data_IF_635313238963
#
_entry.id   IF_635313238963
#
_cell.length_a   1.000
_cell.length_b   1.000
_cell.length_c   1.000
_cell.angle_alpha   90.00
_cell.angle_beta   90.00
_cell.angle_gamma   90.00
#
_symmetry.space_group_name_H-M   'P 1'
#
loop_
_entity.id
_entity.type
_entity.pdbx_description
1 polymer ?
#
# COMPACT_ATOMS: atom_id res chain seq x y z
N UNK A 1 14.09 21.89 -19.72
CA UNK A 1 14.86 20.93 -20.43
C UNK A 1 14.93 19.68 -19.78
N UNK A 2 13.26 19.55 -18.74
CA UNK A 2 13.43 17.82 -18.23
C UNK A 2 11.82 17.43 -19.09
N UNK A 3 11.55 17.96 -19.94
CA UNK A 3 9.84 17.54 -20.95
C UNK A 3 9.78 16.52 -21.45
N UNK A 4 11.17 16.06 -22.06
CA UNK A 4 11.11 15.34 -22.64
C UNK A 4 11.63 13.88 -21.66
N UNK A 5 12.65 14.16 -21.30
CA UNK A 5 12.24 13.23 -19.95
C UNK A 5 11.56 12.58 -19.61
N UNK A 6 10.75 13.88 -18.92
CA UNK A 6 8.94 12.77 -18.13
C UNK A 6 7.94 12.77 -19.27
N UNK A 7 7.71 13.18 -20.17
CA UNK A 7 6.92 12.52 -21.27
C UNK A 7 6.93 11.37 -21.32
N UNK A 8 5.95 10.26 -21.15
CA UNK A 8 5.25 8.95 -21.17
C UNK A 8 5.99 8.82 -22.77
N UNK A 9 6.12 7.06 -23.34
CA UNK A 9 6.26 7.08 -24.60
C UNK A 9 5.71 5.74 -25.08
N UNK A 10 5.55 4.29 -24.48
CA UNK A 10 5.37 3.56 -24.21
C UNK A 10 3.83 3.04 -23.81
N UNK A 11 3.28 3.63 -22.76
CA UNK A 11 2.49 3.38 -22.10
C UNK A 11 2.09 4.97 -21.47
N UNK A 12 1.54 4.86 -20.60
CA UNK A 12 0.75 6.18 -19.68
C UNK A 12 1.50 7.06 -18.59
N UNK A 13 2.68 5.99 -18.37
CA UNK A 13 3.54 6.29 -17.07
C UNK A 13 4.96 5.89 -17.18
N UNK A 14 5.48 5.59 -18.34
CA UNK A 14 6.66 5.06 -18.97
C UNK A 14 7.61 5.67 -19.55
N UNK A 15 8.47 6.75 -18.95
CA UNK A 15 9.17 7.70 -19.52
C UNK A 15 11.13 7.23 -19.34
N UNK A 16 11.76 8.33 -20.12
CA UNK A 16 12.86 8.12 -20.23
C UNK A 16 13.76 7.77 -19.21
N UNK A 17 13.80 6.68 -18.36
CA UNK A 17 14.60 6.83 -17.59
C UNK A 17 13.96 6.55 -16.38
N UNK A 18 12.32 6.89 -16.33
CA UNK A 18 11.47 7.57 -14.99
C UNK A 18 10.37 6.52 -15.72
N UNK A 19 9.48 6.69 -13.93
CA UNK A 19 8.12 6.56 -14.11
C UNK A 19 7.22 7.29 -13.65
N UNK A 20 6.13 7.73 -14.37
CA UNK A 20 5.35 9.28 -14.04
C UNK A 20 3.92 7.96 -13.30
N UNK A 21 3.72 8.71 -11.88
CA UNK A 21 2.82 8.10 -11.27
C UNK A 21 2.13 9.41 -10.92
N UNK A 22 0.47 9.13 -11.23
CA UNK A 22 -0.53 10.03 -10.69
C UNK A 22 -1.03 9.56 -9.34
N UNK A 23 -1.04 11.05 -8.72
CA UNK A 23 -1.81 10.46 -6.94
C UNK A 23 -2.65 11.52 -7.42
N UNK A 24 -4.10 11.01 -6.74
CA UNK A 24 -5.51 12.25 -6.82
C UNK A 24 -5.23 13.04 -8.40
N UNK A 25 -4.82 14.27 -7.94
CA UNK A 25 -4.91 15.19 -8.99
C UNK A 25 -3.30 15.57 -9.05
N UNK A 26 -2.30 15.11 -8.82
CA UNK A 26 -0.80 15.71 -8.76
C UNK A 26 -0.17 14.18 -9.74
N UNK A 27 0.75 14.38 -10.10
CA UNK A 27 1.68 14.02 -10.83
C UNK A 27 3.34 13.70 -10.17
N UNK A 28 3.57 13.45 -10.63
CA UNK A 28 5.13 12.71 -9.98
C UNK A 28 5.57 11.63 -11.12
N UNK A 29 7.17 12.48 -10.74
CA UNK A 29 8.31 11.30 -11.28
C UNK A 29 8.87 10.44 -10.54
N UNK A 30 9.12 9.14 -10.40
CA UNK A 30 10.05 8.21 -9.67
C UNK A 30 10.97 7.92 -10.19
N UNK A 31 12.06 6.65 -9.68
CA UNK A 31 12.44 5.46 -10.16
C UNK A 31 12.90 4.51 -8.89
N UNK A 32 12.79 3.81 -8.62
CA UNK A 32 13.67 3.00 -7.61
C UNK A 32 14.55 2.27 -7.68
N UNK A 33 16.02 1.60 -6.86
CA UNK A 33 17.04 1.11 -7.26
C UNK A 33 17.66 0.12 -6.23
N UNK A 34 18.52 -0.51 -6.51
CA UNK A 34 18.71 -1.93 -5.48
C UNK A 34 19.74 -2.40 -6.03
N UNK A 35 20.65 -2.11 -5.11
CA UNK A 35 21.45 -3.58 -5.15
C UNK A 35 22.03 -5.02 -3.57
N UNK A 36 22.89 -5.58 -3.46
CA UNK A 36 22.88 -6.71 -2.42
C UNK A 36 22.68 -5.54 -1.15
N UNK A 37 21.86 -5.84 -0.26
CA UNK A 37 22.06 -5.02 0.88
C UNK A 37 21.87 -3.60 0.81
N UNK A 38 21.17 -2.82 -0.43
CA UNK A 38 20.83 -1.66 -0.45
C UNK A 38 19.99 -1.02 -1.73
N UNK A 39 18.99 0.00 -0.99
CA UNK A 39 17.76 0.23 -1.95
C UNK A 39 17.56 1.52 -1.78
N UNK A 40 17.43 1.91 -3.11
CA UNK A 40 16.62 3.52 -3.18
C UNK A 40 15.34 4.15 -3.65
N UNK A 41 14.78 5.19 -3.56
CA UNK A 41 13.80 5.61 -4.22
C UNK A 41 13.92 7.38 -4.64
N UNK A 42 13.15 7.96 -5.37
CA UNK A 42 12.84 9.34 -5.41
C UNK A 42 11.82 9.44 -6.38
N UNK A 43 11.11 10.44 -5.31
CA UNK A 43 9.83 11.29 -6.31
C UNK A 43 10.35 12.47 -6.31
N UNK A 44 9.82 13.15 -7.65
CA UNK A 44 9.94 14.37 -7.74
C UNK A 44 8.29 14.75 -8.24
N UNK A 45 7.89 15.95 -8.06
CA UNK A 45 6.00 16.48 -8.05
C UNK A 45 6.49 17.27 -9.99
N UNK A 46 5.62 16.76 -10.90
CA UNK A 46 5.75 17.58 -11.89
C UNK A 46 5.43 19.29 -11.78
N UNK A 47 4.86 19.64 -10.80
CA UNK A 47 4.38 20.73 -10.45
C UNK A 47 4.12 21.17 -9.37
N UNK A 48 4.81 21.91 -8.65
CA UNK A 48 4.55 22.88 -7.17
C UNK A 48 6.34 22.29 -6.75
N UNK A 49 7.05 21.75 -7.32
CA UNK A 49 8.35 21.55 -6.76
C UNK A 49 8.97 20.71 -5.46
N UNK A 50 8.03 19.87 -5.24
CA UNK A 50 8.22 18.93 -4.26
C UNK A 50 9.03 17.59 -4.73
N UNK A 51 9.74 17.16 -3.75
CA UNK A 51 10.90 16.02 -4.07
C UNK A 51 11.82 15.62 -2.87
N UNK A 52 11.99 14.36 -2.88
CA UNK A 52 12.74 13.72 -1.90
C UNK A 52 13.16 12.37 -2.34
N UNK A 53 14.31 12.03 -1.75
CA UNK A 53 15.20 11.17 -2.14
C UNK A 53 15.92 9.94 -1.16
N UNK A 54 15.89 9.20 -0.81
CA UNK A 54 15.68 7.97 -0.06
C UNK A 54 16.84 6.72 -0.40
N UNK A 55 17.97 6.83 0.29
CA UNK A 55 19.06 5.75 0.48
C UNK A 55 18.39 4.73 1.75
N UNK A 56 18.94 3.45 1.42
CA UNK A 56 19.29 2.83 2.46
C UNK A 56 19.89 1.63 2.74
N UNK A 57 21.24 1.17 3.69
CA UNK A 57 21.71 0.30 3.62
C UNK A 57 21.01 -1.02 4.18
N UNK A 58 19.60 -1.22 2.99
CA UNK A 58 18.83 -2.53 3.47
C UNK A 58 18.50 -2.81 2.41
N UNK A 59 18.16 -4.44 2.32
CA UNK A 59 16.71 -5.27 1.36
C UNK A 59 15.47 -4.82 1.91
N UNK A 60 15.53 -4.06 2.85
CA UNK A 60 13.45 -3.67 3.41
C UNK A 60 13.31 -2.47 3.11
N UNK A 61 12.98 -2.91 1.67
CA UNK A 61 12.23 -1.44 0.44
C UNK A 61 11.28 -1.39 0.99
N UNK A 62 10.26 -1.51 1.86
CA UNK A 62 9.09 -1.19 2.59
C UNK A 62 9.14 -0.03 3.06
N UNK A 63 10.57 0.02 3.66
CA UNK A 63 10.48 1.47 4.74
C UNK A 63 10.89 2.61 3.76
N UNK A 64 11.32 2.65 2.85
CA UNK A 64 11.62 3.73 1.51
C UNK A 64 9.85 4.50 1.55
N UNK A 65 9.09 3.72 1.07
CA UNK A 65 7.84 4.35 0.94
C UNK A 65 7.03 4.69 2.62
N UNK A 66 7.30 4.07 3.33
CA UNK A 66 6.91 4.69 4.45
C UNK A 66 7.27 6.04 5.51
N UNK A 67 8.89 6.15 4.39
CA UNK A 67 9.47 7.54 4.52
C UNK A 67 9.07 8.77 3.46
N UNK A 68 8.71 7.99 2.57
CA UNK A 68 8.59 8.93 1.31
C UNK A 68 6.95 9.75 2.24
N UNK A 69 5.92 8.78 2.41
CA UNK A 69 4.74 9.13 2.90
C UNK A 69 4.82 10.03 4.24
N UNK A 70 5.85 9.65 5.32
CA UNK A 70 6.35 10.77 6.26
C UNK A 70 6.28 12.23 5.64
N UNK A 71 7.21 12.00 5.11
CA UNK A 71 8.11 13.41 4.23
C UNK A 71 7.11 13.98 3.77
N UNK A 72 6.04 13.36 2.77
CA UNK A 72 4.82 14.13 2.10
C UNK A 72 3.81 14.22 3.14
N UNK A 73 3.59 13.90 4.09
CA UNK A 73 2.66 14.11 5.27
C UNK A 73 3.23 15.49 5.86
N UNK A 74 4.07 15.58 6.06
CA UNK A 74 5.01 16.51 7.34
C UNK A 74 5.35 18.19 6.26
N UNK A 75 5.52 17.43 4.84
CA UNK A 75 5.67 19.12 4.11
C UNK A 75 3.98 19.35 2.95
N UNK A 76 3.02 18.31 3.76
CA UNK A 76 1.62 18.83 2.93
C UNK A 76 2.03 18.55 1.29
N UNK A 77 2.28 17.84 0.78
CA UNK A 77 2.82 17.10 -0.63
C UNK A 77 1.19 17.10 -0.93
N UNK A 78 0.25 17.86 -1.84
CA UNK A 78 -0.69 17.25 -2.09
C UNK A 78 -0.91 15.88 -2.87
N UNK A 79 -2.65 15.34 -2.22
CA UNK A 79 -2.53 14.08 -3.16
C UNK A 79 -1.94 12.87 -2.74
N UNK A 80 -0.43 13.18 -1.94
CA UNK A 80 0.83 11.66 -2.43
C UNK A 80 0.38 11.29 -1.14
N UNK A 81 0.19 11.13 -0.47
CA UNK A 81 -0.15 10.10 1.18
C UNK A 81 -1.73 10.87 1.48
N UNK A 82 -3.06 9.75 0.85
CA UNK A 82 -4.38 10.04 1.60
C UNK A 82 -4.68 8.61 1.70
N UNK A 83 -4.04 7.63 3.39
CA UNK A 83 -4.59 6.72 3.61
C UNK A 83 -5.71 6.83 4.25
N UNK A 84 -6.41 5.87 3.90
CA UNK A 84 -8.15 5.47 4.04
C UNK A 84 -8.31 4.89 5.76
N UNK A 85 -8.57 6.06 6.40
CA UNK A 85 -8.85 5.79 7.86
C UNK A 85 -10.39 5.09 7.99
N UNK A 86 -10.11 3.86 8.34
CA UNK A 86 -11.29 3.19 9.14
C UNK A 86 -11.55 3.13 10.33
N UNK A 87 -12.83 3.30 10.98
CA UNK A 87 -13.14 2.93 11.97
C UNK A 87 -13.66 1.45 12.01
N UNK A 88 -12.88 1.08 13.49
CA UNK A 88 -12.51 -0.60 13.59
C UNK A 88 -13.54 -0.94 14.69
N UNK A 89 -14.68 -1.91 14.52
CA UNK A 89 -15.53 -2.16 15.75
C UNK A 89 -15.17 -4.11 16.52
N UNK A 90 -16.18 -3.61 17.76
CA UNK A 90 -15.49 -5.48 18.54
C UNK A 90 -17.08 -5.93 17.83
N UNK A 91 -17.20 -7.04 17.02
CA UNK A 91 -18.48 -7.64 16.40
C UNK A 91 -18.78 -8.56 17.91
N UNK A 92 -19.66 -8.83 18.43
CA UNK A 92 -19.84 -9.84 19.96
C UNK A 92 -19.26 -11.33 19.44
N UNK A 93 -18.63 -11.77 19.67
CA UNK A 93 -18.60 -13.53 19.79
C UNK A 93 -19.55 -14.21 18.76
N UNK A 94 -21.02 -14.35 19.62
CA UNK A 94 -22.11 -14.83 19.51
C UNK A 94 -22.30 -14.76 17.69
N UNK A 95 -22.24 -13.46 17.15
CA UNK A 95 -22.37 -13.01 16.05
C UNK A 95 -20.95 -13.69 15.22
N UNK A 96 -19.93 -13.63 16.06
CA UNK A 96 -18.49 -13.83 14.85
C UNK A 96 -18.41 -15.68 14.71
N UNK A 97 -19.07 -15.81 15.38
CA UNK A 97 -19.26 -17.65 15.63
C UNK A 97 -20.20 -17.75 14.46
N UNK A 98 -21.33 -17.37 14.16
CA UNK A 98 -21.57 -17.63 12.72
C UNK A 98 -21.28 -17.41 11.44
N UNK A 99 -20.17 -16.97 11.27
CA UNK A 99 -19.40 -16.06 10.14
C UNK A 99 -18.11 -17.23 10.00
N UNK A 100 -17.84 -18.26 10.71
CA UNK A 100 -16.53 -19.39 10.94
C UNK A 100 -17.25 -20.53 9.63
N UNK A 101 -16.12 -20.76 9.20
CA UNK A 101 -16.47 -21.70 8.46
C UNK A 101 -15.26 -21.59 6.78
N UNK A 102 -15.78 -22.72 6.26
CA UNK A 102 -14.88 -23.28 4.99
C UNK A 102 -15.89 -22.72 3.56
N UNK A 103 -15.27 -21.45 3.01
CA UNK A 103 -16.24 -21.07 1.66
C UNK A 103 -15.15 -21.00 0.27
N UNK A 104 -15.34 -20.98 -0.81
CA UNK A 104 -14.55 -20.80 -2.08
C UNK A 104 -14.79 -19.29 -2.51
N UNK A 105 -13.48 -19.04 -3.17
CA UNK A 105 -13.03 -18.07 -4.07
C UNK A 105 -11.96 -18.61 -5.06
N UNK A 106 -13.00 -18.22 -6.23
CA UNK A 106 -11.72 -18.40 -7.25
C UNK A 106 -11.44 -19.70 -7.52
N UNK A 107 -12.28 -20.95 -6.69
CA UNK A 107 -11.89 -22.10 -6.51
C UNK A 107 -11.53 -22.23 -5.45
N UNK A 108 -10.57 -21.11 -4.97
CA UNK A 108 -9.60 -21.97 -3.81
C UNK A 108 -10.77 -21.82 -2.77
N UNK A 109 -10.21 -22.38 -1.42
CA UNK A 109 -10.68 -22.39 -0.28
C UNK A 109 -9.93 -21.14 0.72
N UNK A 110 -10.79 -20.78 1.17
CA UNK A 110 -11.07 -19.39 2.46
C UNK A 110 -11.52 -19.94 3.32
N UNK A 111 -11.08 -20.06 4.31
CA UNK A 111 -11.28 -20.34 5.81
C UNK A 111 -11.23 -19.23 6.86
N UNK A 112 -12.87 -18.62 7.21
CA UNK A 112 -12.84 -17.86 8.13
C UNK A 112 -12.89 -18.91 10.05
N UNK A 113 -12.16 -18.32 10.58
CA UNK A 113 -11.67 -18.92 12.08
C UNK A 113 -11.28 -17.68 13.29
N UNK A 114 -11.62 -17.91 14.22
CA UNK A 114 -10.64 -17.47 15.75
C UNK A 114 -9.53 -17.92 15.73
N UNK A 115 -8.13 -17.11 15.66
CA UNK A 115 -6.96 -17.43 16.22
C UNK A 115 -6.46 -16.15 16.85
N UNK A 116 -6.14 -17.08 18.30
CA UNK A 116 -5.23 -15.95 19.32
C UNK A 116 -6.77 -14.84 20.11
N UNK A 117 -7.50 -15.27 19.79
CA UNK A 117 -8.86 -14.43 20.73
C UNK A 117 -9.47 -13.28 19.22
N UNK A 118 -8.91 -13.31 18.14
CA UNK A 118 -9.01 -12.45 17.19
C UNK A 118 -9.49 -13.46 15.83
N UNK A 119 -10.74 -12.62 14.93
CA UNK A 119 -11.39 -13.61 13.68
C UNK A 119 -10.30 -13.51 12.51
N UNK A 120 -9.97 -14.79 11.86
CA UNK A 120 -8.89 -14.58 11.14
C UNK A 120 -9.40 -15.41 9.62
N UNK A 121 -8.79 -14.73 9.05
CA UNK A 121 -9.01 -15.22 6.89
C UNK A 121 -7.96 -16.14 6.74
N UNK A 122 -8.11 -17.24 6.17
CA UNK A 122 -6.90 -17.99 5.53
C UNK A 122 -7.21 -17.97 4.43
N UNK A 123 -6.34 -18.03 3.37
CA UNK A 123 -6.55 -17.83 1.99
C UNK A 123 -4.93 -18.34 1.41
N UNK A 124 -4.83 -19.30 0.09
CA UNK A 124 -3.48 -19.29 -0.27
C UNK A 124 -2.59 -19.84 0.51
N UNK A 125 -2.87 -20.31 1.69
CA UNK A 125 -1.61 -20.72 2.84
C UNK A 125 -1.23 -19.47 3.53
N UNK A 126 -2.05 -18.41 3.54
CA UNK A 126 -1.63 -17.55 4.20
C UNK A 126 -2.89 -17.37 4.99
N UNK A 127 -2.40 -16.69 6.25
CA UNK A 127 -3.74 -15.85 7.40
C UNK A 127 -3.07 -14.71 7.40
N UNK A 128 -4.35 -13.73 7.62
CA UNK A 128 -5.07 -12.02 7.79
C UNK A 128 -5.95 -12.22 9.13
N UNK A 129 -5.56 -11.33 10.11
CA UNK A 129 -6.58 -10.80 11.15
C UNK A 129 -7.29 -9.99 10.11
N UNK A 130 -8.65 -10.24 10.60
CA UNK A 130 -9.87 -9.10 10.32
C UNK A 130 -9.70 -8.47 10.91
N UNK A 131 -10.28 -7.18 10.68
CA UNK A 131 -10.94 -5.96 11.36
C UNK A 131 -12.04 -5.77 10.74
N UNK A 132 -13.61 -5.39 11.83
CA UNK A 132 -14.96 -4.99 11.22
C UNK A 132 -14.91 -3.46 11.48
N UNK A 133 -15.33 -3.45 10.29
CA UNK A 133 -16.09 -1.82 10.23
C UNK A 133 -17.43 -1.82 10.62
N UNK A 134 -18.15 -2.63 10.65
CA UNK A 134 -19.73 -2.52 10.42
C UNK A 134 -19.98 -4.30 11.52
N UNK A 135 -21.20 -4.85 10.79
CA UNK A 135 -21.60 -6.58 11.23
C UNK A 135 -21.07 -6.88 10.53
N UNK A 136 -21.33 -7.22 9.06
CA UNK A 136 -20.87 -7.73 8.28
C UNK A 136 -19.79 -7.36 7.26
N UNK A 137 -19.56 -6.05 7.41
CA UNK A 137 -18.16 -5.62 6.79
C UNK A 137 -16.88 -5.62 7.62
N UNK A 138 -15.91 -6.09 6.49
CA UNK A 138 -14.31 -5.91 7.63
C UNK A 138 -13.44 -5.58 6.25
N UNK A 139 -12.45 -5.23 6.75
CA UNK A 139 -11.22 -5.44 6.17
C UNK A 139 -10.32 -6.18 6.44
N UNK A 140 -9.22 -7.21 5.86
CA UNK A 140 -7.65 -7.67 6.61
C UNK A 140 -6.56 -7.09 6.29
N UNK A 141 -5.72 -7.52 7.67
CA UNK A 141 -4.16 -7.13 7.09
C UNK A 141 -3.44 -8.46 7.53
N UNK A 142 -2.20 -8.24 6.27
CA UNK A 142 -1.50 -9.23 6.94
C UNK A 142 -0.54 -9.52 8.18
N UNK A 143 0.54 -10.48 8.73
CA UNK A 143 1.39 -10.20 9.50
C UNK A 143 2.31 -9.95 8.73
#
# INVERSE_FOLDING_TARGET
MTKLRLTPYIDGSSALGVFIEKRGSQKYFQHAGGNEGFSCKYYGSLSGGKGVVIMSNSDNRLILEEIANSVSYVYEWKDFYKPEIKNVIEVPDSVLSTYFGKFMLNDEPVILSKENGKPCLQYLNKKYTIFFTSRDEFFYSGA
#
